data_IF_012548701045
#
_entry.id   IF_012548701045
#
_cell.length_a   1.000
_cell.length_b   1.000
_cell.length_c   1.000
_cell.angle_alpha   90.00
_cell.angle_beta   90.00
_cell.angle_gamma   90.00
#
_symmetry.space_group_name_H-M   'P 1'
#
loop_
_entity.id
_entity.type
_entity.pdbx_description
1 polymer ?
#
# COMPACT_ATOMS: atom_id res chain seq x y z
N UNK A 1 11.71 -44.29 64.87
CA UNK A 1 10.40 -43.59 63.91
C UNK A 1 10.13 -42.40 65.01
N UNK A 2 10.88 -41.17 64.42
CA UNK A 2 10.33 -40.37 65.07
C UNK A 2 8.95 -39.39 64.08
N UNK A 3 7.84 -39.19 64.40
CA UNK A 3 6.32 -39.15 63.73
C UNK A 3 6.91 -38.05 64.51
N UNK A 4 6.89 -36.81 63.10
CA UNK A 4 6.95 -35.52 63.64
C UNK A 4 5.35 -35.25 63.48
N UNK A 5 4.82 -34.64 64.57
CA UNK A 5 3.13 -34.41 64.55
C UNK A 5 3.04 -32.73 63.75
N UNK A 6 2.73 -33.27 62.50
CA UNK A 6 2.26 -31.48 61.51
C UNK A 6 0.76 -31.07 62.28
N UNK A 7 1.17 -29.86 63.24
CA UNK A 7 0.22 -28.90 63.89
C UNK A 7 -1.20 -28.53 62.85
N UNK A 8 -2.27 -28.69 63.22
CA UNK A 8 -3.11 -28.84 62.16
C UNK A 8 -2.90 -27.31 61.72
N UNK A 9 -2.76 -26.26 62.47
CA UNK A 9 -2.94 -25.03 62.15
C UNK A 9 -1.73 -24.33 61.03
N UNK A 10 -0.57 -24.94 61.06
CA UNK A 10 0.27 -25.16 60.24
C UNK A 10 -0.08 -25.15 58.85
N UNK A 11 -0.74 -26.22 58.19
CA UNK A 11 -1.82 -26.89 57.72
C UNK A 11 -2.53 -25.99 56.87
N UNK A 12 -3.46 -25.03 57.94
CA UNK A 12 -4.33 -24.31 57.51
C UNK A 12 -3.83 -22.80 57.03
N UNK A 13 -2.79 -22.72 57.85
CA UNK A 13 -1.97 -21.45 56.99
C UNK A 13 -1.70 -21.63 56.10
N UNK A 14 -0.78 -22.61 55.53
CA UNK A 14 -0.31 -23.05 54.31
C UNK A 14 -1.52 -22.72 53.17
N UNK A 15 -2.64 -23.51 53.66
CA UNK A 15 -3.66 -23.66 52.67
C UNK A 15 -4.30 -22.00 52.27
N UNK A 16 -4.19 -21.09 53.13
CA UNK A 16 -4.57 -19.66 53.21
C UNK A 16 -3.94 -19.44 52.18
N UNK A 17 -2.61 -19.48 52.42
CA UNK A 17 -1.60 -18.30 51.33
C UNK A 17 -1.88 -18.97 50.16
N UNK A 18 -1.51 -20.37 49.52
CA UNK A 18 -1.99 -20.90 48.72
C UNK A 18 -3.07 -20.06 47.64
N UNK A 19 -4.14 -20.08 48.69
CA UNK A 19 -5.47 -19.83 48.21
C UNK A 19 -5.27 -18.03 47.70
N UNK A 20 -4.89 -17.15 48.97
CA UNK A 20 -4.40 -15.63 48.04
C UNK A 20 -3.56 -15.42 47.14
N UNK A 21 -2.79 -16.27 47.11
CA UNK A 21 -1.18 -16.12 45.87
C UNK A 21 -2.52 -16.53 44.66
N UNK A 22 -2.82 -17.75 44.85
CA UNK A 22 -3.51 -17.87 43.28
C UNK A 22 -4.72 -16.95 42.77
N UNK A 23 -5.52 -16.50 44.20
CA UNK A 23 -6.49 -15.63 43.41
C UNK A 23 -5.32 -14.14 43.31
N UNK A 24 -4.52 -13.51 43.87
CA UNK A 24 -3.82 -12.54 43.11
C UNK A 24 -3.28 -12.80 42.13
N UNK A 25 -2.56 -14.03 41.32
CA UNK A 25 -2.44 -14.71 40.03
C UNK A 25 -3.47 -14.69 39.02
N UNK A 26 -4.87 -15.16 39.88
CA UNK A 26 -6.08 -15.25 39.06
C UNK A 26 -6.51 -13.91 38.03
N UNK A 27 -6.27 -12.86 38.94
CA UNK A 27 -6.33 -11.29 39.39
C UNK A 27 -5.67 -10.50 38.00
N UNK A 28 -4.68 -10.82 38.02
CA UNK A 28 -3.68 -10.50 37.25
C UNK A 28 -3.34 -10.80 36.07
N UNK A 29 -4.17 -11.89 36.00
CA UNK A 29 -3.93 -12.04 34.49
C UNK A 29 -5.65 -12.28 33.88
N UNK A 30 -6.45 -11.87 34.83
CA UNK A 30 -7.64 -10.96 34.06
C UNK A 30 -7.14 -10.04 33.52
N UNK A 31 -6.52 -8.72 34.24
CA UNK A 31 -6.59 -7.72 33.88
C UNK A 31 -5.38 -7.72 33.11
N UNK A 32 -4.76 -8.24 32.52
CA UNK A 32 -4.22 -8.25 31.25
C UNK A 32 -4.63 -8.88 29.98
N UNK A 33 -5.72 -9.66 29.54
CA UNK A 33 -6.43 -10.44 28.79
C UNK A 33 -7.65 -9.06 27.93
N UNK A 34 -8.12 -7.91 28.16
CA UNK A 34 -8.49 -7.06 27.93
C UNK A 34 -8.05 -5.75 27.65
N UNK A 35 -7.50 -5.68 26.41
CA UNK A 35 -7.34 -4.26 25.39
C UNK A 35 -9.29 -3.66 24.82
N UNK A 36 -9.38 -3.45 25.91
CA UNK A 36 -10.83 -2.95 25.34
C UNK A 36 -10.75 -1.56 23.79
N UNK A 37 -10.93 -1.63 22.87
CA UNK A 37 -10.80 -0.31 21.71
C UNK A 37 -11.40 0.36 22.15
N UNK A 38 -11.99 1.07 22.79
CA UNK A 38 -13.21 2.20 22.92
C UNK A 38 -13.29 3.26 20.98
N UNK A 39 -14.16 2.90 20.93
CA UNK A 39 -14.78 4.29 19.80
C UNK A 39 -15.39 5.06 20.12
N UNK A 40 -14.96 5.95 19.97
CA UNK A 40 -16.05 7.26 20.02
C UNK A 40 -16.90 8.08 18.71
N UNK A 41 -17.95 7.86 18.95
CA UNK A 41 -18.66 8.76 17.40
C UNK A 41 -18.53 10.16 17.80
N UNK A 42 -17.85 10.83 17.31
CA UNK A 42 -18.20 12.64 17.14
C UNK A 42 -19.45 12.71 16.29
N UNK A 43 -20.49 12.99 16.66
CA UNK A 43 -21.78 13.61 16.06
C UNK A 43 -21.24 14.82 15.31
N UNK A 44 -20.89 14.45 14.06
CA UNK A 44 -21.00 15.72 13.32
C UNK A 44 -22.57 16.10 12.41
N UNK A 45 -23.18 16.89 11.93
CA UNK A 45 -24.40 17.21 12.46
C UNK A 45 -25.05 16.65 10.55
N UNK A 46 -23.87 16.14 10.09
CA UNK A 46 -24.41 15.87 8.88
C UNK A 46 -23.30 14.70 7.99
N UNK A 47 -23.28 13.44 8.98
CA UNK A 47 -22.94 12.16 8.33
C UNK A 47 -24.27 10.92 8.74
N UNK A 48 -24.10 10.19 7.77
CA UNK A 48 -24.44 9.19 7.35
C UNK A 48 -24.10 7.95 8.33
N UNK A 49 -24.98 7.45 8.78
CA UNK A 49 -23.97 6.28 10.03
C UNK A 49 -24.06 5.14 8.98
N UNK A 50 -22.93 3.96 9.45
CA UNK A 50 -22.75 3.11 8.51
C UNK A 50 -22.21 2.12 9.76
N UNK A 51 -22.46 1.05 9.22
CA UNK A 51 -21.90 -0.37 10.01
C UNK A 51 -21.19 -1.01 9.44
N UNK A 52 -20.01 -1.51 9.51
CA UNK A 52 -18.98 -1.83 8.97
C UNK A 52 -18.39 -3.18 9.95
N UNK A 53 -18.92 -4.54 9.29
CA UNK A 53 -18.21 -5.73 10.27
C UNK A 53 -16.78 -6.38 9.19
N UNK A 54 -15.91 -6.67 10.02
CA UNK A 54 -14.55 -7.14 9.66
C UNK A 54 -13.90 -8.28 9.88
N UNK A 55 -14.74 -9.56 9.20
CA UNK A 55 -13.77 -11.32 9.78
C UNK A 55 -12.55 -11.14 9.83
N UNK A 56 -11.54 -10.99 10.54
CA UNK A 56 -10.46 -11.39 10.49
C UNK A 56 -9.91 -12.68 10.57
N UNK A 57 -10.78 -13.82 10.70
CA UNK A 57 -10.47 -15.34 10.88
C UNK A 57 -10.92 -15.98 9.26
N UNK A 58 -10.95 -15.09 8.34
CA UNK A 58 -11.35 -15.73 6.87
C UNK A 58 -10.70 -14.70 6.18
N UNK A 59 -9.63 -15.01 5.39
CA UNK A 59 -9.29 -14.37 4.19
C UNK A 59 -10.20 -14.71 2.95
N UNK A 60 -10.74 -14.00 1.98
CA UNK A 60 -10.92 -14.39 0.82
C UNK A 60 -10.13 -14.43 -0.39
N UNK A 61 -9.20 -13.68 -0.25
CA UNK A 61 -8.11 -13.55 -0.96
C UNK A 61 -6.39 -13.09 -0.83
N UNK A 62 -5.63 -13.04 -1.57
CA UNK A 62 -4.14 -12.51 -0.83
C UNK A 62 -3.79 -11.39 -2.12
N UNK A 63 -3.21 -10.21 -1.61
CA UNK A 63 -2.48 -9.70 -1.99
C UNK A 63 -1.04 -9.31 -2.47
N UNK A 64 -0.50 -9.52 -4.00
CA UNK A 64 0.53 -9.81 -4.43
C UNK A 64 1.43 -8.89 -3.87
N UNK A 65 2.43 -9.15 -3.35
CA UNK A 65 3.62 -8.46 -2.89
C UNK A 65 4.14 -6.79 -3.25
N UNK A 66 3.88 -6.99 -4.39
CA UNK A 66 3.61 -5.60 -5.56
C UNK A 66 2.40 -4.85 -5.88
N UNK A 67 1.74 -5.14 -4.83
CA UNK A 67 0.31 -4.74 -5.41
C UNK A 67 0.41 -3.31 -5.73
N UNK A 68 0.96 -2.29 -5.08
CA UNK A 68 1.19 -0.94 -5.25
C UNK A 68 1.73 -1.26 -6.66
N UNK A 69 1.06 0.24 -7.81
CA UNK A 69 1.25 -0.04 -9.31
C UNK A 69 1.55 1.35 -9.87
N UNK A 70 1.77 1.77 -10.91
CA UNK A 70 2.30 3.35 -11.25
C UNK A 70 2.00 2.78 -12.92
N UNK A 71 1.37 3.66 -13.82
CA UNK A 71 1.74 3.69 -15.42
C UNK A 71 2.61 5.20 -15.87
N UNK A 72 3.37 4.63 -16.56
CA UNK A 72 4.18 6.10 -17.75
C UNK A 72 3.62 6.29 -18.66
N UNK A 73 3.07 6.98 -19.29
CA UNK A 73 2.81 6.83 -20.49
C UNK A 73 3.62 7.31 -21.86
N UNK A 74 3.30 7.37 -22.60
CA UNK A 74 4.16 7.87 -24.38
C UNK A 74 3.72 9.33 -24.54
N UNK A 75 2.46 10.14 -24.03
CA UNK A 75 1.90 11.02 -24.31
C UNK A 75 3.12 12.20 -24.58
N UNK A 76 3.06 13.12 -25.31
CA UNK A 76 4.00 14.32 -25.71
C UNK A 76 3.58 15.19 -25.30
N UNK A 77 4.24 16.44 -24.99
CA UNK A 77 3.49 17.74 -24.12
C UNK A 77 2.45 18.41 -24.74
N UNK A 78 2.87 18.40 -26.21
CA UNK A 78 1.54 18.78 -27.24
C UNK A 78 0.16 18.16 -26.69
N UNK A 79 0.21 16.98 -25.86
CA UNK A 79 -1.22 16.50 -25.61
C UNK A 79 -2.53 17.38 -24.51
N UNK A 80 -3.11 18.24 -25.23
CA UNK A 80 -3.77 18.78 -24.54
C UNK A 80 -5.42 17.81 -24.33
N UNK A 81 -5.58 17.79 -23.47
CA UNK A 81 -7.29 17.82 -23.25
C UNK A 81 -8.04 18.55 -22.37
N UNK A 82 -9.64 19.02 -22.71
CA UNK A 82 -10.38 19.74 -22.27
C UNK A 82 -9.66 20.96 -21.74
N UNK A 83 -8.58 21.33 -22.67
CA UNK A 83 -7.74 22.71 -22.34
C UNK A 83 -6.99 22.41 -21.70
N UNK A 84 -6.12 21.80 -21.07
CA UNK A 84 -5.31 21.75 -20.16
C UNK A 84 -4.49 20.93 -20.97
N UNK A 85 -3.16 20.82 -20.78
CA UNK A 85 -1.42 20.00 -21.24
C UNK A 85 -0.88 19.26 -19.95
N UNK A 86 -1.41 18.04 -19.42
CA UNK A 86 -1.10 17.75 -18.11
C UNK A 86 0.01 17.17 -18.61
N UNK A 87 0.33 16.68 -19.38
CA UNK A 87 1.51 15.82 -19.80
C UNK A 87 3.04 16.10 -19.92
N UNK A 88 2.67 17.80 -20.28
CA UNK A 88 4.47 19.00 -19.64
C UNK A 88 5.33 17.75 -19.67
N UNK A 89 6.28 17.93 -18.26
CA UNK A 89 7.46 17.05 -17.96
C UNK A 89 6.96 15.54 -17.15
N UNK A 90 6.02 14.76 -17.42
CA UNK A 90 5.48 13.80 -16.60
C UNK A 90 5.39 12.50 -17.23
N UNK A 91 5.84 12.66 -18.58
CA UNK A 91 5.42 11.37 -19.86
C UNK A 91 6.87 10.94 -19.92
N UNK A 92 6.99 9.49 -20.36
CA UNK A 92 8.41 8.78 -20.52
C UNK A 92 9.23 9.31 -21.28
N UNK A 93 8.89 9.64 -22.29
CA UNK A 93 9.86 11.06 -23.42
C UNK A 93 10.62 12.35 -22.38
N UNK A 94 9.97 12.28 -21.26
CA UNK A 94 10.72 13.52 -20.85
C UNK A 94 10.89 13.74 -19.65
N UNK A 95 10.05 12.54 -18.20
CA UNK A 95 10.51 12.35 -16.83
C UNK A 95 11.97 12.70 -16.80
N UNK A 96 11.95 13.78 -15.21
CA UNK A 96 13.36 13.41 -15.15
C UNK A 96 13.56 12.14 -14.02
N UNK A 97 14.32 11.37 -14.42
CA UNK A 97 14.53 10.13 -13.44
C UNK A 97 15.50 10.54 -11.79
N UNK A 98 16.25 11.99 -12.33
CA UNK A 98 16.51 11.97 -10.89
C UNK A 98 15.94 13.41 -9.85
N UNK A 99 14.74 13.29 -10.23
CA UNK A 99 13.83 13.98 -9.30
C UNK A 99 13.73 13.58 -7.91
N UNK A 100 14.15 14.02 -6.82
CA UNK A 100 14.25 13.69 -5.65
C UNK A 100 12.55 13.04 -5.16
N UNK A 101 11.81 14.16 -5.76
CA UNK A 101 10.36 13.66 -5.42
C UNK A 101 9.99 12.41 -5.70
N UNK A 102 9.85 11.97 -7.08
CA UNK A 102 9.93 10.69 -7.99
C UNK A 102 10.60 9.69 -6.84
N UNK A 103 12.08 9.78 -6.94
CA UNK A 103 12.79 8.80 -5.97
C UNK A 103 12.06 8.32 -4.76
N UNK A 104 12.14 9.10 -3.96
CA UNK A 104 11.40 9.23 -2.59
C UNK A 104 10.10 8.14 -2.73
N UNK A 105 9.38 8.70 -3.50
CA UNK A 105 7.75 8.04 -3.73
C UNK A 105 8.30 6.58 -4.43
N UNK A 106 9.26 6.29 -5.29
CA UNK A 106 9.41 4.86 -5.44
C UNK A 106 10.01 4.10 -4.46
N UNK A 107 11.12 4.69 -3.59
CA UNK A 107 11.27 4.03 -2.13
C UNK A 107 10.58 3.85 -1.37
N UNK A 108 9.17 4.53 -1.43
CA UNK A 108 8.32 4.74 -0.11
C UNK A 108 7.52 3.54 -0.71
N UNK A 109 7.43 3.49 -1.76
CA UNK A 109 6.50 2.16 -2.46
C UNK A 109 6.94 0.70 -2.81
N UNK A 110 8.63 0.75 -2.58
CA UNK A 110 8.81 -0.67 -2.87
C UNK A 110 8.36 -1.68 -1.96
N UNK A 111 8.26 -2.69 -3.13
CA UNK A 111 8.04 -3.25 -4.34
C UNK A 111 7.35 -2.97 -5.20
N UNK A 112 7.22 -1.57 -5.95
CA UNK A 112 6.31 -1.16 -7.23
C UNK A 112 7.03 -1.41 -8.86
N UNK A 113 5.23 -1.93 -8.73
CA UNK A 113 5.27 -2.49 -10.34
C UNK A 113 5.57 -0.89 -11.26
N UNK A 114 5.88 -0.92 -12.24
CA UNK A 114 6.11 0.41 -13.05
C UNK A 114 5.34 -0.11 -14.40
N UNK A 115 4.61 0.19 -15.23
CA UNK A 115 4.20 -0.54 -16.75
C UNK A 115 4.53 1.07 -17.31
N UNK A 116 5.10 0.46 -18.42
CA UNK A 116 5.64 1.47 -19.12
C UNK A 116 4.90 1.38 -20.86
N UNK A 117 3.94 2.54 -20.85
CA UNK A 117 2.68 3.45 -21.55
C UNK A 117 1.63 3.18 -21.07
N UNK A 118 0.04 2.52 -22.02
CA UNK A 118 -0.86 3.07 -22.17
C UNK A 118 -1.20 3.15 -23.35
N UNK A 119 -2.43 4.20 -24.04
CA UNK A 119 -2.76 3.82 -25.33
C UNK A 119 -1.92 4.63 -26.24
N UNK A 120 -1.09 5.34 -26.33
CA UNK A 120 0.07 5.91 -27.46
C UNK A 120 1.50 4.74 -27.57
N UNK A 121 1.19 3.26 -26.90
CA UNK A 121 2.21 2.75 -26.64
C UNK A 121 1.71 1.95 -28.22
N UNK A 122 0.62 1.45 -28.74
CA UNK A 122 0.43 0.61 -30.15
C UNK A 122 1.14 1.79 -31.23
N UNK A 123 1.44 3.06 -30.89
CA UNK A 123 2.20 3.78 -32.01
C UNK A 123 3.78 3.83 -32.03
N UNK A 124 4.22 3.16 -30.67
CA UNK A 124 5.51 3.37 -30.52
C UNK A 124 6.46 2.24 -31.27
N UNK A 125 7.58 3.22 -31.99
CA UNK A 125 8.07 2.39 -32.71
C UNK A 125 9.86 2.27 -32.01
N UNK A 126 10.44 0.95 -32.08
CA UNK A 126 11.91 1.33 -31.20
C UNK A 126 12.88 1.19 -32.18
N UNK A 127 13.71 2.24 -32.10
CA UNK A 127 14.24 2.10 -33.21
C UNK A 127 16.01 1.05 -33.19
N UNK A 128 15.73 -0.28 -34.21
CA UNK A 128 16.66 -0.91 -33.95
C UNK A 128 18.27 -1.05 -34.97
N UNK A 129 17.95 -0.16 -35.39
CA UNK A 129 18.66 0.49 -36.62
C UNK A 129 19.95 1.83 -36.79
N UNK A 130 20.91 2.12 -37.09
CA UNK A 130 20.95 3.43 -36.80
C UNK A 130 21.11 4.41 -37.53
N UNK A 131 20.71 3.84 -39.05
CA UNK A 131 20.39 4.35 -40.26
C UNK A 131 18.90 4.67 -40.55
N UNK A 132 17.64 4.17 -39.54
CA UNK A 132 16.93 4.04 -39.64
C UNK A 132 16.12 5.61 -38.88
N UNK A 133 15.10 6.82 -40.04
CA UNK A 133 14.42 7.93 -39.68
C UNK A 133 13.79 7.43 -38.44
N UNK A 134 13.84 8.09 -37.26
CA UNK A 134 13.72 8.24 -36.31
C UNK A 134 13.00 9.38 -35.11
N UNK A 135 11.77 9.68 -35.88
CA UNK A 135 10.87 10.56 -35.71
C UNK A 135 9.80 10.42 -34.16
N UNK A 136 9.83 11.99 -33.77
CA UNK A 136 9.01 11.45 -32.24
C UNK A 136 7.21 11.95 -32.49
N UNK A 137 6.65 11.75 -31.67
CA UNK A 137 4.98 11.56 -31.99
C UNK A 137 4.82 13.26 -32.39
N UNK A 138 3.87 13.44 -33.36
CA UNK A 138 3.72 14.42 -34.05
C UNK A 138 2.03 14.76 -33.97
N UNK A 139 1.33 15.85 -33.51
CA UNK A 139 -0.30 15.76 -33.33
C UNK A 139 -0.65 15.70 -34.77
N UNK A 140 -1.15 15.15 -34.94
CA UNK A 140 -2.14 14.92 -36.31
C UNK A 140 -3.81 14.30 -36.31
N UNK A 141 -4.41 15.07 -36.29
CA UNK A 141 -6.14 14.84 -35.76
C UNK A 141 -6.59 13.85 -36.67
N UNK A 142 -6.15 13.21 -37.72
CA UNK A 142 -6.28 12.25 -38.61
C UNK A 142 -6.07 11.06 -38.09
N UNK A 143 -4.81 10.93 -37.37
CA UNK A 143 -4.48 9.36 -36.79
C UNK A 143 -5.34 9.08 -35.81
N UNK A 144 -4.78 8.06 -35.57
CA UNK A 144 -5.94 6.85 -34.66
C UNK A 144 -4.88 7.89 -33.16
N UNK A 145 -6.15 8.47 -31.87
CA UNK A 145 -5.81 9.11 -30.47
C UNK A 145 -4.67 10.53 -31.11
N UNK A 146 -5.59 10.86 -32.41
CA UNK A 146 -4.90 11.83 -32.29
C UNK A 146 -3.14 12.78 -32.84
N UNK A 147 -1.92 11.60 -33.27
CA UNK A 147 -0.91 11.40 -33.12
C UNK A 147 -0.40 10.30 -34.23
N UNK A 148 0.76 10.88 -34.90
CA UNK A 148 1.77 9.93 -35.64
C UNK A 148 2.05 9.17 -34.96
N UNK A 149 2.76 7.86 -36.03
CA UNK A 149 3.93 7.11 -34.48
C UNK A 149 4.47 7.43 -34.56
N UNK A 150 5.30 7.44 -33.43
CA UNK A 150 6.44 8.01 -32.56
C UNK A 150 7.50 6.93 -32.68
N UNK A 151 9.02 7.08 -32.42
CA UNK A 151 9.91 6.23 -32.94
C UNK A 151 10.92 6.99 -31.63
N UNK A 152 11.33 5.62 -30.47
CA UNK A 152 12.42 5.82 -29.74
C UNK A 152 13.51 5.25 -30.17
N UNK A 153 14.24 6.66 -30.20
CA UNK A 153 15.72 5.93 -30.50
C UNK A 153 16.60 4.96 -29.33
N UNK A 154 17.62 4.01 -29.96
CA UNK A 154 18.03 3.24 -29.16
C UNK A 154 19.46 3.95 -29.11
N UNK A 155 19.92 4.29 -27.64
CA UNK A 155 21.00 4.66 -26.33
C UNK A 155 22.26 4.46 -27.53
#
# INVERSE_FOLDING_TARGET
>A
MVLVSLDLQDIKMGYLVVYYVGLCIWLSLFSYSSIFVYSEIVKDTGTAQGFVFVDGLSAIGEIDDDFICATLDWWPPEKCDYGTCSWDHASLLNLDLNNIILLNAVKAFSPLKIRLGGTLQDNVIYQTQSNQRCHSFVKNSSELFGFTQGCLPSS
#
